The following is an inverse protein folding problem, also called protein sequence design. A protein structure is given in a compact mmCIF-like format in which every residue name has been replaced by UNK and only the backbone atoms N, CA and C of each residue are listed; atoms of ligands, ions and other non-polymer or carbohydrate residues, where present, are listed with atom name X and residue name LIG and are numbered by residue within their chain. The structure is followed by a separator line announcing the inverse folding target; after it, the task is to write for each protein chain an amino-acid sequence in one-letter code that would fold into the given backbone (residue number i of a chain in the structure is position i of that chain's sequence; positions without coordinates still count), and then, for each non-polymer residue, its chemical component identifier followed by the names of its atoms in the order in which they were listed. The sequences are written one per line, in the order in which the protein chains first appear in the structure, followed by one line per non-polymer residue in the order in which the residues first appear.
data_IF_519563444007
#
_entry.id   IF_519563444007
#
_cell.length_a   1.000
_cell.length_b   1.000
_cell.length_c   1.000
_cell.angle_alpha   90.00
_cell.angle_beta   90.00
_cell.angle_gamma   90.00
#
_symmetry.space_group_name_H-M   'P 1'
#
loop_
_entity.id
_entity.type
_entity.pdbx_description
1 polymer ?
2 non-polymer ?
3 non-polymer ?
4 water ?
#
# COMPACT_ATOMS: atom_id res chain seq x y z
N UNK A 4 12.28 2.00 -1.49
CA UNK A 4 11.44 1.36 -0.43
C UNK A 4 11.76 -0.12 -0.28
N UNK A 5 11.27 -0.72 0.80
CA UNK A 5 11.55 -2.12 1.10
C UNK A 5 10.30 -2.90 1.51
N UNK A 6 10.37 -4.21 1.35
CA UNK A 6 9.34 -5.12 1.84
C UNK A 6 9.99 -6.13 2.79
N UNK A 7 9.44 -6.20 3.99
CA UNK A 7 9.91 -7.10 5.02
C UNK A 7 8.88 -8.21 5.18
N UNK A 8 9.36 -9.45 5.26
CA UNK A 8 8.51 -10.59 5.56
C UNK A 8 8.69 -10.96 7.02
N UNK A 9 7.59 -11.30 7.68
CA UNK A 9 7.61 -11.75 9.07
C UNK A 9 6.96 -13.12 9.16
N UNK A 10 7.71 -14.08 9.70
CA UNK A 10 7.19 -15.41 9.95
C UNK A 10 7.01 -15.60 11.44
N UNK A 11 5.76 -15.77 11.87
CA UNK A 11 5.45 -16.04 13.26
C UNK A 11 5.52 -17.54 13.50
N UNK A 12 6.43 -17.96 14.38
CA UNK A 12 6.61 -19.38 14.70
C UNK A 12 6.82 -19.62 16.20
N UNK A 13 6.21 -18.76 17.00
CA UNK A 13 6.35 -18.82 18.46
C UNK A 13 5.28 -19.70 19.13
N UNK A 14 4.37 -20.25 18.32
CA UNK A 14 3.26 -21.06 18.81
C UNK A 14 3.68 -22.30 19.57
N UNK A 15 3.07 -22.50 20.74
CA UNK A 15 3.34 -23.66 21.59
C UNK A 15 2.75 -24.95 21.03
N UNK A 16 3.41 -26.07 21.31
CA UNK A 16 3.01 -27.36 20.79
C UNK A 16 1.98 -28.05 21.70
N UNK A 21 7.85 -33.09 21.40
CA UNK A 21 8.47 -32.59 20.18
C UNK A 21 7.81 -31.29 19.73
N UNK A 22 8.63 -30.24 19.49
CA UNK A 22 8.12 -28.97 18.97
C UNK A 22 7.48 -29.12 17.59
N UNK A 23 6.28 -28.54 17.43
CA UNK A 23 5.54 -28.60 16.17
C UNK A 23 6.34 -28.06 14.98
N UNK A 24 7.22 -27.11 15.26
CA UNK A 24 8.08 -26.49 14.24
C UNK A 24 9.04 -27.49 13.61
N UNK A 25 9.38 -28.53 14.36
CA UNK A 25 10.40 -29.49 13.96
C UNK A 25 9.85 -30.82 13.44
N UNK A 26 8.53 -30.95 13.38
CA UNK A 26 7.89 -32.13 12.80
C UNK A 26 8.30 -32.31 11.35
N UNK A 27 8.65 -33.55 10.96
CA UNK A 27 9.09 -33.84 9.59
C UNK A 27 8.03 -33.55 8.53
N UNK A 28 8.45 -32.96 7.42
CA UNK A 28 7.56 -32.67 6.29
C UNK A 28 8.39 -32.46 5.02
N UNK A 29 8.03 -33.18 3.96
CA UNK A 29 8.71 -33.10 2.66
C UNK A 29 10.24 -33.05 2.73
N UNK A 30 10.83 -34.05 3.39
CA UNK A 30 12.29 -34.18 3.55
C UNK A 30 12.95 -33.11 4.43
N UNK A 31 12.15 -32.16 4.91
CA UNK A 31 12.62 -31.13 5.84
C UNK A 31 11.67 -31.10 7.05
N UNK A 32 11.55 -29.95 7.71
CA UNK A 32 10.60 -29.77 8.81
C UNK A 32 9.45 -28.86 8.39
N UNK A 33 8.41 -28.80 9.22
CA UNK A 33 7.26 -27.92 8.95
C UNK A 33 7.71 -26.46 8.83
N UNK A 34 8.45 -25.98 9.83
CA UNK A 34 8.98 -24.61 9.82
C UNK A 34 10.01 -24.41 8.71
N UNK A 35 10.88 -25.39 8.50
CA UNK A 35 11.87 -25.34 7.43
C UNK A 35 11.25 -25.17 6.06
N UNK A 36 10.15 -25.89 5.83
CA UNK A 36 9.39 -25.77 4.58
C UNK A 36 8.81 -24.36 4.40
N UNK A 37 8.23 -23.81 5.47
CA UNK A 37 7.70 -22.45 5.47
C UNK A 37 8.80 -21.43 5.15
N UNK A 38 9.94 -21.55 5.82
CA UNK A 38 11.07 -20.65 5.59
C UNK A 38 11.64 -20.78 4.18
N UNK A 39 11.67 -22.00 3.66
CA UNK A 39 12.09 -22.25 2.26
C UNK A 39 11.23 -21.48 1.28
N UNK A 40 9.92 -21.42 1.55
CA UNK A 40 8.98 -20.67 0.72
C UNK A 40 9.22 -19.16 0.84
N UNK A 41 9.38 -18.68 2.07
CA UNK A 41 9.63 -17.26 2.33
C UNK A 41 10.93 -16.76 1.67
N UNK A 42 11.95 -17.62 1.67
CA UNK A 42 13.25 -17.29 1.07
C UNK A 42 13.19 -17.14 -0.46
N UNK A 43 12.14 -17.69 -1.07
CA UNK A 43 11.95 -17.63 -2.52
C UNK A 43 11.17 -16.39 -2.98
N UNK A 44 10.56 -15.69 -2.01
CA UNK A 44 9.63 -14.60 -2.30
C UNK A 44 10.29 -13.28 -2.69
N UNK A 45 11.55 -13.10 -2.32
CA UNK A 45 12.30 -11.89 -2.66
C UNK A 45 12.17 -10.77 -1.65
N UNK A 46 12.05 -11.12 -0.38
CA UNK A 46 12.01 -10.14 0.69
C UNK A 46 13.38 -9.48 0.89
N UNK A 47 13.36 -8.18 1.16
CA UNK A 47 14.57 -7.43 1.48
C UNK A 47 15.06 -7.80 2.89
N UNK A 48 14.11 -8.20 3.74
CA UNK A 48 14.38 -8.56 5.13
C UNK A 48 13.42 -9.67 5.53
N UNK A 49 13.92 -10.67 6.25
CA UNK A 49 13.08 -11.74 6.77
C UNK A 49 13.27 -11.88 8.28
N UNK A 50 12.17 -11.70 9.02
CA UNK A 50 12.16 -11.80 10.47
C UNK A 50 11.40 -13.07 10.87
N UNK A 51 11.99 -13.85 11.77
CA UNK A 51 11.36 -15.05 12.31
C UNK A 51 11.22 -14.90 13.82
N UNK A 52 10.01 -15.16 14.33
CA UNK A 52 9.80 -15.18 15.78
C UNK A 52 9.75 -16.61 16.29
N UNK A 53 10.40 -16.83 17.42
CA UNK A 53 10.40 -18.15 18.06
C UNK A 53 10.05 -18.02 19.53
N UNK A 54 9.53 -19.09 20.11
CA UNK A 54 9.16 -19.12 21.52
C UNK A 54 10.08 -19.97 22.37
N UNK A 55 9.48 -20.91 23.12
CA UNK A 55 10.23 -21.79 24.01
C UNK A 55 11.08 -22.82 23.31
N UNK A 56 10.75 -23.12 22.05
CA UNK A 56 11.49 -24.10 21.26
C UNK A 56 12.67 -23.49 20.50
N UNK A 57 12.99 -22.23 20.79
CA UNK A 57 14.05 -21.49 20.10
C UNK A 57 15.38 -22.24 19.99
N UNK A 58 15.87 -22.75 21.13
CA UNK A 58 17.12 -23.49 21.18
C UNK A 58 17.11 -24.74 20.29
N UNK A 59 16.00 -25.48 20.36
CA UNK A 59 15.83 -26.70 19.57
C UNK A 59 15.80 -26.41 18.07
N UNK A 60 15.08 -25.35 17.69
CA UNK A 60 15.00 -24.93 16.28
C UNK A 60 16.38 -24.53 15.76
N UNK A 61 17.09 -23.71 16.53
CA UNK A 61 18.44 -23.25 16.17
C UNK A 61 19.41 -24.40 15.90
N UNK A 62 19.34 -25.43 16.73
CA UNK A 62 20.24 -26.58 16.63
C UNK A 62 19.86 -27.53 15.48
N UNK A 63 18.62 -27.41 15.00
CA UNK A 63 18.09 -28.31 13.98
C UNK A 63 18.18 -27.74 12.57
N UNK A 64 18.19 -26.41 12.45
CA UNK A 64 18.24 -25.77 11.14
C UNK A 64 19.12 -24.52 11.13
N UNK A 65 19.81 -24.32 10.01
CA UNK A 65 20.59 -23.11 9.78
C UNK A 65 19.62 -21.96 9.48
N UNK A 66 19.70 -20.92 10.29
CA UNK A 66 18.79 -19.78 10.16
C UNK A 66 19.47 -18.60 9.47
N UNK A 67 20.31 -18.91 8.49
CA UNK A 67 21.09 -17.94 7.74
C UNK A 67 20.20 -16.92 7.03
N UNK A 68 20.57 -15.65 7.13
CA UNK A 68 19.86 -14.57 6.43
C UNK A 68 18.53 -14.14 7.05
N UNK A 69 18.18 -14.73 8.19
CA UNK A 69 16.93 -14.39 8.87
C UNK A 69 17.20 -13.73 10.22
N UNK A 70 16.46 -12.65 10.49
CA UNK A 70 16.53 -11.98 11.79
C UNK A 70 15.66 -12.71 12.80
N UNK A 71 16.30 -13.41 13.73
CA UNK A 71 15.60 -14.22 14.71
C UNK A 71 15.25 -13.44 15.97
N UNK A 72 13.97 -13.46 16.34
CA UNK A 72 13.46 -12.79 17.54
C UNK A 72 12.85 -13.84 18.46
N UNK A 73 13.24 -13.80 19.74
CA UNK A 73 12.81 -14.79 20.71
C UNK A 73 11.87 -14.20 21.76
N UNK A 74 10.74 -14.86 21.97
CA UNK A 74 9.79 -14.51 23.03
C UNK A 74 9.58 -15.68 24.00
N UNK A 75 9.00 -15.39 25.16
CA UNK A 75 8.67 -16.42 26.15
C UNK A 75 7.21 -16.86 26.00
N UNK A 76 6.95 -18.13 26.25
CA UNK A 76 5.59 -18.69 26.13
C UNK A 76 4.85 -18.65 27.46
N UNK A 81 -1.90 -16.62 23.11
CA UNK A 81 -0.61 -16.57 22.43
C UNK A 81 0.26 -15.44 22.97
N UNK A 82 1.57 -15.54 22.72
CA UNK A 82 2.51 -14.48 23.06
C UNK A 82 2.39 -13.34 22.06
N UNK A 83 2.91 -12.17 22.42
CA UNK A 83 2.94 -11.03 21.53
C UNK A 83 4.25 -10.99 20.76
N UNK A 84 4.45 -11.96 19.88
CA UNK A 84 5.68 -12.04 19.09
C UNK A 84 5.69 -11.05 17.93
N UNK A 85 4.51 -10.69 17.41
CA UNK A 85 4.42 -9.72 16.32
C UNK A 85 4.89 -8.34 16.78
N UNK A 86 4.51 -7.96 17.99
CA UNK A 86 4.94 -6.70 18.60
C UNK A 86 6.46 -6.55 18.62
N UNK A 87 7.17 -7.60 19.03
CA UNK A 87 8.64 -7.54 19.08
C UNK A 87 9.30 -7.70 17.71
N UNK A 88 8.62 -8.38 16.78
CA UNK A 88 9.10 -8.47 15.39
C UNK A 88 9.07 -7.09 14.71
N UNK A 89 8.03 -6.32 14.99
CA UNK A 89 7.90 -4.97 14.42
C UNK A 89 9.08 -4.06 14.77
N UNK A 90 9.64 -4.24 15.97
CA UNK A 90 10.82 -3.49 16.41
C UNK A 90 12.03 -3.72 15.52
N UNK A 91 12.06 -4.85 14.82
CA UNK A 91 13.18 -5.23 13.95
C UNK A 91 13.00 -4.77 12.50
N UNK A 92 11.78 -4.38 12.14
CA UNK A 92 11.46 -3.96 10.78
C UNK A 92 12.26 -2.72 10.36
N UNK A 93 12.95 -2.83 9.26
CA UNK A 93 13.79 -1.74 8.74
C UNK A 93 12.94 -0.44 8.50
N UNK A 94 13.52 0.71 8.81
CA UNK A 94 12.83 2.00 8.66
C UNK A 94 12.29 2.27 7.25
N UNK A 95 12.99 1.78 6.23
CA UNK A 95 12.60 2.02 4.84
C UNK A 95 11.51 1.06 4.32
N UNK A 96 11.15 0.07 5.14
CA UNK A 96 10.04 -0.81 4.81
C UNK A 96 8.71 -0.05 4.96
N UNK A 97 7.84 -0.18 3.95
CA UNK A 97 6.55 0.51 3.95
C UNK A 97 5.45 -0.35 4.56
N UNK A 98 5.81 -1.57 4.93
CA UNK A 98 4.90 -2.50 5.59
C UNK A 98 5.49 -3.89 5.70
N UNK A 99 4.66 -4.83 6.14
CA UNK A 99 5.11 -6.23 6.27
C UNK A 99 4.18 -7.19 5.56
N UNK A 100 4.77 -8.27 5.04
CA UNK A 100 3.99 -9.45 4.68
C UNK A 100 4.07 -10.42 5.85
N UNK A 101 2.91 -10.82 6.37
CA UNK A 101 2.85 -11.70 7.54
C UNK A 101 2.53 -13.13 7.16
N UNK A 102 3.37 -14.05 7.63
CA UNK A 102 3.22 -15.48 7.40
C UNK A 102 3.28 -16.24 8.72
N UNK A 103 2.66 -17.42 8.77
CA UNK A 103 2.72 -18.26 9.96
C UNK A 103 3.63 -19.45 9.75
N UNK A 104 4.45 -19.75 10.76
CA UNK A 104 5.43 -20.83 10.70
C UNK A 104 4.86 -22.21 10.47
N UNK A 105 3.61 -22.42 10.89
CA UNK A 105 2.94 -23.72 10.74
C UNK A 105 2.00 -23.78 9.53
N UNK A 106 2.24 -22.93 8.53
CA UNK A 106 1.48 -22.95 7.29
C UNK A 106 2.42 -23.11 6.09
N UNK A 107 3.00 -24.32 5.91
CA UNK A 107 4.03 -24.49 4.88
C UNK A 107 3.52 -24.55 3.45
N UNK A 108 2.20 -24.68 3.28
CA UNK A 108 1.58 -24.83 1.96
C UNK A 108 1.41 -23.53 1.18
N UNK A 109 1.71 -22.40 1.81
CA UNK A 109 1.66 -21.11 1.12
C UNK A 109 2.53 -21.16 -0.14
N UNK A 110 1.95 -20.78 -1.27
CA UNK A 110 2.65 -20.81 -2.55
C UNK A 110 3.56 -19.61 -2.72
N UNK A 111 4.80 -19.84 -3.22
CA UNK A 111 5.72 -18.73 -3.49
C UNK A 111 5.10 -17.68 -4.41
N UNK A 112 4.29 -18.13 -5.38
CA UNK A 112 3.60 -17.23 -6.32
C UNK A 112 2.64 -16.27 -5.61
N UNK A 113 1.93 -16.78 -4.61
CA UNK A 113 1.02 -15.96 -3.80
C UNK A 113 1.78 -14.85 -3.08
N UNK A 114 2.96 -15.20 -2.57
CA UNK A 114 3.83 -14.24 -1.89
C UNK A 114 4.34 -13.15 -2.85
N UNK A 115 4.67 -13.54 -4.07
CA UNK A 115 5.12 -12.56 -5.07
C UNK A 115 3.99 -11.62 -5.49
N UNK A 116 2.77 -12.16 -5.57
CA UNK A 116 1.59 -11.37 -5.90
C UNK A 116 1.24 -10.34 -4.83
N UNK A 117 1.28 -10.77 -3.56
CA UNK A 117 0.98 -9.86 -2.46
C UNK A 117 2.09 -8.82 -2.24
N UNK A 118 3.33 -9.20 -2.52
CA UNK A 118 4.44 -8.24 -2.51
C UNK A 118 4.22 -7.16 -3.57
N UNK A 119 3.66 -7.57 -4.71
CA UNK A 119 3.42 -6.65 -5.83
C UNK A 119 2.32 -5.63 -5.53
N UNK A 120 1.13 -6.10 -5.17
CA UNK A 120 -0.04 -5.22 -5.04
C UNK A 120 -0.36 -4.78 -3.61
N UNK A 121 0.13 -5.54 -2.63
CA UNK A 121 -0.05 -5.21 -1.21
C UNK A 121 0.27 -3.76 -0.81
N UNK A 122 1.43 -3.22 -1.25
CA UNK A 122 1.84 -1.88 -0.84
C UNK A 122 0.89 -0.74 -1.20
N UNK A 123 0.01 -0.96 -2.17
CA UNK A 123 -1.01 0.01 -2.55
C UNK A 123 -2.27 -0.10 -1.68
N UNK A 124 -2.17 -0.84 -0.58
CA UNK A 124 -3.29 -1.05 0.34
C UNK A 124 -2.84 -0.81 1.78
N UNK A 125 -3.80 -0.57 2.67
CA UNK A 125 -3.48 -0.48 4.10
C UNK A 125 -3.38 -1.88 4.71
N UNK A 126 -4.35 -2.74 4.39
CA UNK A 126 -4.32 -4.14 4.80
C UNK A 126 -4.81 -4.98 3.63
N UNK A 127 -4.09 -6.06 3.33
CA UNK A 127 -4.52 -7.00 2.33
C UNK A 127 -4.51 -8.43 2.87
N UNK A 128 -5.58 -9.16 2.58
CA UNK A 128 -5.69 -10.56 2.92
C UNK A 128 -5.89 -11.38 1.65
N UNK A 129 -5.63 -12.68 1.73
CA UNK A 129 -5.91 -13.56 0.62
C UNK A 129 -7.30 -14.16 0.75
N UNK A 130 -8.04 -14.14 -0.36
CA UNK A 130 -9.36 -14.76 -0.44
C UNK A 130 -9.23 -16.09 -1.16
N UNK A 131 -9.35 -17.16 -0.38
CA UNK A 131 -9.32 -18.52 -0.92
C UNK A 131 -10.75 -18.99 -1.17
N UNK A 132 -10.91 -20.24 -1.60
CA UNK A 132 -12.22 -20.81 -1.88
C UNK A 132 -13.07 -21.01 -0.62
N UNK A 133 -12.41 -21.30 0.49
CA UNK A 133 -13.12 -21.54 1.76
C UNK A 133 -12.95 -20.40 2.78
N UNK A 134 -12.51 -19.24 2.31
CA UNK A 134 -12.44 -18.05 3.14
C UNK A 134 -11.13 -17.30 3.12
N UNK A 135 -11.00 -16.37 4.07
CA UNK A 135 -9.83 -15.50 4.21
C UNK A 135 -8.65 -16.28 4.81
N UNK A 136 -7.44 -15.97 4.36
CA UNK A 136 -6.25 -16.64 4.85
C UNK A 136 -4.96 -15.90 4.58
N UNK A 137 -3.88 -16.39 5.18
CA UNK A 137 -2.54 -15.84 4.98
C UNK A 137 -2.03 -16.14 3.57
N UNK A 138 -1.03 -15.37 3.08
CA UNK A 138 -0.34 -14.27 3.75
C UNK A 138 -1.19 -12.99 3.88
N UNK A 139 -0.87 -12.18 4.88
CA UNK A 139 -1.46 -10.85 5.02
C UNK A 139 -0.41 -9.79 4.71
N UNK A 140 -0.87 -8.63 4.24
CA UNK A 140 -0.03 -7.45 4.15
C UNK A 140 -0.55 -6.41 5.13
N UNK A 141 0.37 -5.80 5.89
CA UNK A 141 0.05 -4.65 6.73
C UNK A 141 0.96 -3.49 6.42
N UNK A 142 0.35 -2.35 6.08
CA UNK A 142 1.10 -1.12 5.87
C UNK A 142 1.64 -0.61 7.20
N UNK A 143 2.74 0.13 7.12
CA UNK A 143 3.33 0.83 8.25
C UNK A 143 2.28 1.65 9.04
N UNK A 144 1.30 2.19 8.33
CA UNK A 144 0.24 2.98 8.97
C UNK A 144 -0.50 2.24 10.10
N UNK A 145 -0.49 0.90 10.07
CA UNK A 145 -1.16 0.12 11.11
C UNK A 145 -0.24 -0.60 12.11
N UNK A 146 1.07 -0.31 12.04
CA UNK A 146 2.06 -0.94 12.93
C UNK A 146 1.74 -0.68 14.40
N UNK A 147 1.35 0.55 14.71
CA UNK A 147 0.95 0.94 16.08
C UNK A 147 -0.19 0.10 16.61
N UNK A 148 -1.23 -0.08 15.81
CA UNK A 148 -2.37 -0.92 16.17
C UNK A 148 -1.99 -2.37 16.38
N UNK A 149 -1.14 -2.89 15.49
CA UNK A 149 -0.63 -4.25 15.59
C UNK A 149 0.11 -4.47 16.91
N UNK A 150 0.93 -3.49 17.27
CA UNK A 150 1.72 -3.54 18.51
C UNK A 150 0.87 -3.47 19.77
N UNK A 151 -0.32 -2.90 19.65
CA UNK A 151 -1.21 -2.73 20.80
C UNK A 151 -2.21 -3.88 21.00
N UNK A 152 -2.18 -4.85 20.09
CA UNK A 152 -2.92 -6.09 20.27
C UNK A 152 -2.32 -6.85 21.45
N UNK A 153 -3.18 -7.50 22.24
CA UNK A 153 -2.74 -8.27 23.41
C UNK A 153 -1.75 -9.37 23.03
N UNK A 154 -2.02 -10.06 21.93
CA UNK A 154 -1.15 -11.11 21.43
C UNK A 154 -1.33 -11.34 19.94
N UNK A 155 -0.62 -12.33 19.41
CA UNK A 155 -0.68 -12.66 17.98
C UNK A 155 -2.07 -13.14 17.54
N UNK A 156 -2.88 -13.60 18.49
CA UNK A 156 -4.24 -14.07 18.20
C UNK A 156 -5.19 -12.96 17.76
N UNK A 157 -4.87 -11.71 18.13
CA UNK A 157 -5.74 -10.56 17.85
C UNK A 157 -5.75 -10.07 16.41
N UNK A 158 -4.84 -10.60 15.59
CA UNK A 158 -4.73 -10.22 14.18
C UNK A 158 -5.99 -10.62 13.38
N UNK A 159 -6.54 -11.79 13.69
CA UNK A 159 -7.72 -12.32 12.99
C UNK A 159 -8.93 -11.36 13.05
N UNK A 160 -9.20 -10.82 14.23
CA UNK A 160 -10.26 -9.83 14.42
C UNK A 160 -9.96 -8.54 13.65
N UNK A 161 -8.70 -8.12 13.65
CA UNK A 161 -8.30 -6.89 12.97
C UNK A 161 -8.54 -6.95 11.47
N UNK A 162 -8.18 -8.06 10.84
CA UNK A 162 -8.31 -8.19 9.38
C UNK A 162 -9.76 -8.34 8.92
N UNK A 163 -10.66 -8.60 9.86
CA UNK A 163 -12.10 -8.69 9.58
C UNK A 163 -12.85 -7.42 9.96
N UNK A 164 -12.13 -6.44 10.52
CA UNK A 164 -12.72 -5.19 10.98
C UNK A 164 -13.01 -4.23 9.83
N UNK A 165 -14.12 -3.49 9.95
CA UNK A 165 -14.49 -2.46 8.97
C UNK A 165 -13.80 -1.13 9.20
N UNK A 166 -12.94 -1.08 10.22
CA UNK A 166 -12.22 0.14 10.61
C UNK A 166 -11.11 0.51 9.62
N UNK A 167 -10.63 -0.48 8.87
CA UNK A 167 -9.61 -0.28 7.86
C UNK A 167 -10.12 -0.76 6.51
N UNK A 168 -9.64 -0.15 5.40
CA UNK A 168 -10.03 -0.67 4.10
C UNK A 168 -9.24 -1.92 3.76
N UNK A 169 -9.74 -3.08 4.17
CA UNK A 169 -9.07 -4.35 3.93
C UNK A 169 -9.35 -4.81 2.50
N UNK A 170 -8.28 -4.93 1.72
CA UNK A 170 -8.39 -5.39 0.33
C UNK A 170 -8.12 -6.87 0.26
N UNK A 171 -8.56 -7.50 -0.83
CA UNK A 171 -8.48 -8.94 -0.97
C UNK A 171 -7.71 -9.35 -2.22
N UNK A 172 -6.83 -10.33 -2.06
CA UNK A 172 -6.12 -10.94 -3.16
C UNK A 172 -6.73 -12.32 -3.42
N UNK A 173 -7.21 -12.54 -4.64
CA UNK A 173 -7.84 -13.80 -5.01
C UNK A 173 -6.80 -14.90 -5.23
N UNK A 174 -6.95 -15.99 -4.49
CA UNK A 174 -6.04 -17.14 -4.62
C UNK A 174 -6.86 -18.42 -4.84
N UNK A 175 -6.45 -19.20 -5.84
CA UNK A 175 -7.07 -20.48 -6.15
C UNK A 175 -6.81 -21.52 -5.06
N UNK A 176 -7.76 -22.42 -4.87
CA UNK A 176 -7.65 -23.45 -3.84
C UNK A 176 -8.16 -22.97 -2.50
N UNK A 177 -8.05 -23.84 -1.49
CA UNK A 177 -8.46 -23.47 -0.14
C UNK A 177 -7.30 -22.97 0.73
N UNK A 178 -7.64 -22.45 1.91
CA UNK A 178 -6.66 -21.92 2.86
C UNK A 178 -5.66 -23.01 3.25
N UNK A 179 -4.34 -22.67 3.23
CA UNK A 179 -3.29 -23.54 3.75
C UNK A 179 -3.61 -24.04 5.16
N UNK A 180 -3.26 -25.30 5.42
CA UNK A 180 -3.50 -25.92 6.72
C UNK A 180 -2.63 -25.28 7.81
N UNK A 181 -3.28 -24.94 8.93
CA UNK A 181 -2.58 -24.42 10.09
C UNK A 181 -2.30 -25.60 11.03
N UNK A 182 -1.04 -25.98 11.11
CA UNK A 182 -0.64 -27.21 11.81
C UNK A 182 -0.52 -26.99 13.33
N UNK A 183 -1.63 -27.21 14.03
CA UNK A 183 -1.65 -27.11 15.49
C UNK A 183 -1.75 -28.50 16.13
N UNK A 184 -2.72 -29.28 15.67
CA UNK A 184 -3.02 -30.58 16.25
C UNK A 184 -2.36 -31.73 15.48
N UNK A 185 -2.48 -32.95 16.01
CA UNK A 185 -2.02 -34.15 15.31
C UNK A 185 -2.88 -34.43 14.08
N UNK A 186 -4.17 -34.12 14.19
CA UNK A 186 -5.11 -34.24 13.06
C UNK A 186 -4.73 -33.28 11.93
N UNK A 187 -4.28 -32.08 12.30
CA UNK A 187 -3.77 -31.11 11.33
C UNK A 187 -2.53 -31.64 10.62
N UNK A 188 -1.62 -32.21 11.40
CA UNK A 188 -0.36 -32.76 10.89
C UNK A 188 -0.58 -33.98 10.00
N UNK A 189 -1.58 -34.80 10.35
CA UNK A 189 -1.99 -35.93 9.53
C UNK A 189 -2.53 -35.45 8.18
N UNK A 190 -3.36 -34.41 8.21
CA UNK A 190 -3.94 -33.82 7.01
C UNK A 190 -2.87 -33.21 6.09
N UNK A 191 -1.84 -32.64 6.70
CA UNK A 191 -0.73 -32.05 5.95
C UNK A 191 0.07 -33.12 5.20
N UNK A 192 0.39 -34.21 5.90
CA UNK A 192 1.17 -35.31 5.32
C UNK A 192 0.39 -36.06 4.24
N UNK A 193 -0.93 -36.06 4.34
CA UNK A 193 -1.82 -36.74 3.40
C UNK A 193 -1.70 -36.18 1.99
N UNK A 194 -1.84 -34.85 1.87
CA UNK A 194 -1.72 -34.17 0.58
C UNK A 194 -0.25 -34.06 0.16
N UNK A 195 0.07 -34.65 -0.99
CA UNK A 195 1.44 -34.64 -1.52
C UNK A 195 1.45 -34.53 -3.03
N UNK B 2 -20.92 -5.27 -10.85
CA UNK B 2 -21.20 -3.80 -10.70
C UNK B 2 -20.22 -2.95 -11.49
N UNK B 3 -20.68 -1.77 -11.89
CA UNK B 3 -19.97 -0.90 -12.84
C UNK B 3 -18.55 -0.51 -12.41
N UNK B 4 -17.68 -0.36 -13.40
CA UNK B 4 -16.33 0.18 -13.18
C UNK B 4 -16.44 1.63 -12.72
N UNK B 5 -15.47 2.05 -11.92
CA UNK B 5 -15.45 3.41 -11.38
C UNK B 5 -14.14 4.12 -11.73
N UNK B 6 -14.18 5.45 -11.67
CA UNK B 6 -12.99 6.28 -11.83
C UNK B 6 -12.82 7.14 -10.57
N UNK B 7 -11.62 7.07 -10.00
CA UNK B 7 -11.31 7.80 -8.79
C UNK B 7 -10.36 8.94 -9.07
N UNK B 8 -10.69 10.12 -8.58
CA UNK B 8 -9.81 11.28 -8.66
C UNK B 8 -8.96 11.39 -7.40
N UNK B 9 -7.69 11.73 -7.57
CA UNK B 9 -6.78 11.93 -6.44
C UNK B 9 -6.11 13.29 -6.56
N UNK B 10 -6.31 14.13 -5.56
CA UNK B 10 -5.64 15.43 -5.50
C UNK B 10 -4.55 15.39 -4.43
N UNK B 11 -3.31 15.56 -4.87
CA UNK B 11 -2.17 15.60 -3.93
C UNK B 11 -1.94 17.03 -3.45
N UNK B 12 -2.06 17.22 -2.14
CA UNK B 12 -1.88 18.54 -1.54
C UNK B 12 -1.11 18.47 -0.22
N UNK B 13 -0.21 17.50 -0.12
CA UNK B 13 0.59 17.29 1.09
C UNK B 13 1.92 18.05 1.07
N UNK B 14 2.15 18.82 0.02
CA UNK B 14 3.39 19.58 -0.15
C UNK B 14 3.60 20.65 0.90
N UNK B 15 4.84 20.76 1.38
CA UNK B 15 5.21 21.75 2.39
C UNK B 15 5.25 23.16 1.81
N UNK B 22 0.93 28.48 4.75
CA UNK B 22 0.70 27.28 3.96
C UNK B 22 0.23 27.60 2.54
N UNK B 23 0.96 27.08 1.56
CA UNK B 23 0.65 27.33 0.14
C UNK B 23 -0.77 26.95 -0.27
N UNK B 24 -1.32 25.92 0.38
CA UNK B 24 -2.68 25.45 0.16
C UNK B 24 -3.71 26.54 0.38
N UNK B 25 -3.44 27.40 1.36
CA UNK B 25 -4.40 28.41 1.81
C UNK B 25 -4.14 29.81 1.27
N UNK B 26 -3.13 29.95 0.42
CA UNK B 26 -2.86 31.23 -0.25
C UNK B 26 -4.08 31.64 -1.07
N UNK B 27 -4.60 32.86 -0.82
CA UNK B 27 -5.82 33.33 -1.48
C UNK B 27 -5.71 33.36 -3.01
N UNK B 28 -6.79 32.98 -3.68
CA UNK B 28 -6.87 32.99 -5.14
C UNK B 28 -8.31 33.17 -5.56
N UNK B 29 -8.55 34.21 -6.36
CA UNK B 29 -9.91 34.65 -6.73
C UNK B 29 -10.76 34.89 -5.48
N UNK B 30 -11.80 34.07 -5.30
CA UNK B 30 -12.69 34.18 -4.15
C UNK B 30 -12.45 33.07 -3.12
N UNK B 31 -11.39 32.30 -3.34
CA UNK B 31 -11.09 31.13 -2.52
C UNK B 31 -9.57 31.02 -2.37
N UNK B 32 -9.09 29.82 -2.04
CA UNK B 32 -7.67 29.52 -1.95
C UNK B 32 -7.16 28.75 -3.18
N UNK B 33 -5.85 28.58 -3.27
CA UNK B 33 -5.25 27.79 -4.36
C UNK B 33 -5.82 26.37 -4.37
N UNK B 34 -5.79 25.71 -3.21
CA UNK B 34 -6.33 24.36 -3.09
C UNK B 34 -7.85 24.32 -3.30
N UNK B 35 -8.54 25.31 -2.74
CA UNK B 35 -9.99 25.44 -2.91
C UNK B 35 -10.43 25.46 -4.37
N UNK B 36 -9.70 26.20 -5.20
CA UNK B 36 -9.98 26.30 -6.62
C UNK B 36 -9.71 24.98 -7.36
N UNK B 37 -8.63 24.29 -6.96
CA UNK B 37 -8.31 22.97 -7.51
C UNK B 37 -9.44 21.97 -7.24
N UNK B 38 -9.96 21.98 -6.02
CA UNK B 38 -11.06 21.09 -5.65
C UNK B 38 -12.37 21.44 -6.38
N UNK B 39 -12.63 22.74 -6.55
CA UNK B 39 -13.79 23.19 -7.32
C UNK B 39 -13.81 22.60 -8.73
N UNK B 40 -12.64 22.54 -9.36
CA UNK B 40 -12.49 21.94 -10.68
C UNK B 40 -12.70 20.41 -10.62
N UNK B 41 -12.08 19.77 -9.63
CA UNK B 41 -12.18 18.31 -9.46
C UNK B 41 -13.61 17.84 -9.22
N UNK B 42 -14.36 18.62 -8.43
CA UNK B 42 -15.76 18.30 -8.13
C UNK B 42 -16.68 18.38 -9.36
N UNK B 43 -16.19 19.00 -10.44
CA UNK B 43 -16.96 19.19 -11.67
C UNK B 43 -16.74 18.08 -12.70
N UNK B 44 -15.75 17.23 -12.44
CA UNK B 44 -15.30 16.24 -13.42
C UNK B 44 -16.17 14.99 -13.54
N UNK B 45 -16.94 14.70 -12.48
CA UNK B 45 -17.80 13.51 -12.47
C UNK B 45 -17.14 12.26 -11.93
N UNK B 46 -16.17 12.43 -11.03
CA UNK B 46 -15.50 11.30 -10.38
C UNK B 46 -16.48 10.52 -9.49
N UNK B 47 -16.33 9.20 -9.46
CA UNK B 47 -17.14 8.36 -8.57
C UNK B 47 -16.62 8.49 -7.13
N UNK B 48 -15.37 8.90 -7.00
CA UNK B 48 -14.70 9.07 -5.71
C UNK B 48 -13.62 10.13 -5.85
N UNK B 49 -13.50 10.99 -4.84
CA UNK B 49 -12.46 12.01 -4.80
C UNK B 49 -11.65 11.94 -3.51
N UNK B 50 -10.35 11.72 -3.66
CA UNK B 50 -9.44 11.62 -2.53
C UNK B 50 -8.51 12.84 -2.50
N UNK B 51 -8.33 13.39 -1.31
CA UNK B 51 -7.44 14.52 -1.11
C UNK B 51 -6.39 14.17 -0.07
N UNK B 52 -5.14 14.42 -0.39
CA UNK B 52 -4.06 14.20 0.58
C UNK B 52 -3.58 15.51 1.16
N UNK B 53 -3.31 15.51 2.46
CA UNK B 53 -2.80 16.69 3.15
C UNK B 53 -1.60 16.33 4.02
N UNK B 54 -0.78 17.33 4.32
CA UNK B 54 0.42 17.14 5.12
C UNK B 54 0.32 17.80 6.49
N UNK B 55 1.39 18.50 6.87
CA UNK B 55 1.46 19.18 8.16
C UNK B 55 0.45 20.31 8.32
N UNK B 56 -0.05 20.82 7.19
CA UNK B 56 -1.03 21.90 7.18
C UNK B 56 -2.48 21.41 7.25
N UNK B 57 -2.66 20.11 7.45
CA UNK B 57 -3.98 19.48 7.47
C UNK B 57 -4.99 20.19 8.38
N UNK B 58 -4.60 20.38 9.64
CA UNK B 58 -5.46 21.05 10.63
C UNK B 58 -5.90 22.45 10.17
N UNK B 59 -4.96 23.20 9.63
CA UNK B 59 -5.24 24.54 9.10
C UNK B 59 -6.18 24.49 7.89
N UNK B 60 -5.95 23.53 7.00
CA UNK B 60 -6.78 23.36 5.80
C UNK B 60 -8.21 22.93 6.17
N UNK B 61 -8.33 21.96 7.06
CA UNK B 61 -9.62 21.49 7.56
C UNK B 61 -10.46 22.64 8.13
N UNK B 62 -9.81 23.49 8.91
CA UNK B 62 -10.48 24.61 9.59
C UNK B 62 -10.87 25.75 8.65
N UNK B 63 -10.17 25.84 7.52
CA UNK B 63 -10.32 26.98 6.60
C UNK B 63 -11.25 26.69 5.40
N UNK B 64 -11.51 25.42 5.12
CA UNK B 64 -12.39 25.06 4.01
C UNK B 64 -13.24 23.82 4.28
N UNK B 65 -14.36 23.70 3.56
CA UNK B 65 -15.24 22.54 3.66
C UNK B 65 -14.75 21.44 2.73
N UNK B 66 -14.76 20.20 3.24
CA UNK B 66 -14.23 19.06 2.50
C UNK B 66 -15.25 17.93 2.37
N UNK B 67 -16.52 18.30 2.26
CA UNK B 67 -17.62 17.33 2.15
C UNK B 67 -17.61 16.62 0.80
N UNK B 68 -17.83 15.30 0.84
CA UNK B 68 -17.84 14.48 -0.37
C UNK B 68 -16.47 14.04 -0.85
N UNK B 69 -15.43 14.53 -0.19
CA UNK B 69 -14.06 14.12 -0.52
C UNK B 69 -13.46 13.28 0.61
N UNK B 70 -12.70 12.26 0.23
CA UNK B 70 -12.03 11.38 1.18
C UNK B 70 -10.67 11.97 1.54
N UNK B 71 -10.54 12.45 2.77
CA UNK B 71 -9.32 13.15 3.21
C UNK B 71 -8.33 12.18 3.83
N UNK B 72 -7.10 12.20 3.33
CA UNK B 72 -6.01 11.37 3.82
C UNK B 72 -4.85 12.24 4.29
N UNK B 73 -4.37 11.99 5.52
CA UNK B 73 -3.34 12.83 6.14
C UNK B 73 -2.00 12.11 6.33
N UNK B 74 -0.93 12.73 5.84
CA UNK B 74 0.43 12.27 6.10
C UNK B 74 1.23 13.30 6.88
N UNK B 75 2.33 12.88 7.49
CA UNK B 75 3.23 13.79 8.17
C UNK B 75 4.31 14.30 7.22
N UNK B 76 4.85 15.48 7.51
CA UNK B 76 5.87 16.10 6.67
C UNK B 76 7.21 15.37 6.77
N UNK B 77 7.99 15.46 5.69
CA UNK B 77 9.30 14.82 5.61
C UNK B 77 10.40 15.87 5.50
N UNK B 79 13.35 16.54 4.51
CA UNK B 79 13.53 17.14 3.20
C UNK B 79 12.75 16.38 2.12
N UNK B 80 12.35 17.10 1.07
CA UNK B 80 11.64 16.50 -0.06
C UNK B 80 10.14 16.48 0.11
N UNK B 81 9.48 15.59 -0.63
CA UNK B 81 8.03 15.40 -0.52
C UNK B 81 7.69 14.08 0.17
N UNK B 82 6.56 14.07 0.85
CA UNK B 82 6.06 12.87 1.52
C UNK B 82 5.47 11.90 0.49
N UNK B 83 5.24 10.66 0.92
CA UNK B 83 4.61 9.66 0.07
C UNK B 83 3.11 9.61 0.35
N UNK B 84 2.41 10.65 -0.08
CA UNK B 84 0.97 10.75 0.16
C UNK B 84 0.16 9.94 -0.85
N UNK B 85 0.71 9.74 -2.05
CA UNK B 85 0.03 8.93 -3.06
C UNK B 85 -0.13 7.49 -2.60
N UNK B 86 0.90 6.96 -1.94
CA UNK B 86 0.86 5.61 -1.37
C UNK B 86 -0.34 5.40 -0.47
N UNK B 87 -0.55 6.33 0.47
CA UNK B 87 -1.68 6.23 1.40
C UNK B 87 -3.03 6.56 0.75
N UNK B 88 -3.01 7.38 -0.29
CA UNK B 88 -4.22 7.65 -1.09
C UNK B 88 -4.72 6.38 -1.80
N UNK B 89 -3.79 5.59 -2.34
CA UNK B 89 -4.14 4.37 -3.06
C UNK B 89 -4.88 3.36 -2.18
N UNK B 90 -4.54 3.34 -0.88
CA UNK B 90 -5.22 2.49 0.09
C UNK B 90 -6.72 2.77 0.19
N UNK B 91 -7.13 4.00 -0.15
CA UNK B 91 -8.54 4.43 -0.06
C UNK B 91 -9.33 4.25 -1.36
N UNK B 92 -8.63 4.00 -2.45
CA UNK B 92 -9.28 3.84 -3.77
C UNK B 92 -10.25 2.65 -3.75
N UNK B 93 -11.46 2.88 -4.16
CA UNK B 93 -12.49 1.86 -4.20
C UNK B 93 -12.04 0.65 -5.02
N UNK B 94 -12.33 -0.57 -4.58
CA UNK B 94 -11.96 -1.76 -5.36
C UNK B 94 -12.49 -1.77 -6.80
N UNK B 95 -13.65 -1.17 -7.03
CA UNK B 95 -14.27 -1.11 -8.35
C UNK B 95 -13.60 -0.11 -9.31
N UNK B 96 -12.75 0.76 -8.78
CA UNK B 96 -12.01 1.69 -9.62
C UNK B 96 -10.95 0.96 -10.45
N UNK B 97 -10.90 1.26 -11.74
CA UNK B 97 -9.95 0.62 -12.65
C UNK B 97 -8.66 1.43 -12.78
N UNK B 98 -8.64 2.58 -12.12
CA UNK B 98 -7.46 3.45 -12.10
C UNK B 98 -7.76 4.78 -11.44
N UNK B 99 -6.77 5.67 -11.45
CA UNK B 99 -6.95 7.00 -10.89
C UNK B 99 -6.62 8.10 -11.88
N UNK B 100 -7.30 9.23 -11.75
CA UNK B 100 -6.82 10.47 -12.35
C UNK B 100 -6.11 11.26 -11.26
N UNK B 101 -4.85 11.61 -11.52
CA UNK B 101 -4.01 12.28 -10.53
C UNK B 101 -3.90 13.77 -10.82
N UNK B 102 -4.23 14.57 -9.82
CA UNK B 102 -4.16 16.03 -9.91
C UNK B 102 -3.30 16.58 -8.78
N UNK B 103 -2.70 17.74 -9.01
CA UNK B 103 -1.94 18.42 -7.97
C UNK B 103 -2.76 19.57 -7.38
N UNK B 104 -2.73 19.68 -6.06
CA UNK B 104 -3.53 20.69 -5.35
C UNK B 104 -3.13 22.13 -5.63
N UNK B 105 -1.90 22.31 -6.12
CA UNK B 105 -1.38 23.64 -6.46
C UNK B 105 -1.41 23.93 -7.96
N UNK B 106 -2.31 23.26 -8.69
CA UNK B 106 -2.52 23.53 -10.11
C UNK B 106 -4.00 23.80 -10.40
N UNK B 107 -4.51 24.96 -9.93
CA UNK B 107 -5.94 25.25 -10.02
C UNK B 107 -6.43 25.57 -11.44
N UNK B 108 -5.51 25.81 -12.36
CA UNK B 108 -5.86 26.23 -13.73
C UNK B 108 -6.21 25.08 -14.67
N UNK B 109 -6.19 23.85 -14.16
CA UNK B 109 -6.64 22.69 -14.94
C UNK B 109 -8.11 22.90 -15.33
N UNK B 110 -8.41 22.67 -16.60
CA UNK B 110 -9.77 22.86 -17.12
C UNK B 110 -10.63 21.62 -16.85
N UNK B 111 -11.90 21.83 -16.43
CA UNK B 111 -12.85 20.74 -16.26
C UNK B 111 -12.97 19.85 -17.51
N UNK B 112 -12.90 20.48 -18.69
CA UNK B 112 -12.96 19.75 -19.97
C UNK B 112 -11.82 18.76 -20.14
N UNK B 113 -10.62 19.13 -19.69
CA UNK B 113 -9.45 18.25 -19.75
C UNK B 113 -9.67 16.99 -18.92
N UNK B 114 -10.22 17.18 -17.73
CA UNK B 114 -10.52 16.08 -16.81
C UNK B 114 -11.55 15.11 -17.38
N UNK B 115 -12.59 15.66 -18.02
CA UNK B 115 -13.61 14.82 -18.64
C UNK B 115 -13.06 14.02 -19.82
N UNK B 116 -12.15 14.64 -20.58
CA UNK B 116 -11.48 13.98 -21.69
C UNK B 116 -10.58 12.83 -21.23
N UNK B 117 -9.79 13.08 -20.18
CA UNK B 117 -8.91 12.03 -19.65
C UNK B 117 -9.71 10.91 -18.97
N UNK B 118 -10.85 11.25 -18.36
CA UNK B 118 -11.74 10.23 -17.80
C UNK B 118 -12.31 9.35 -18.91
N UNK B 119 -12.56 9.96 -20.06
CA UNK B 119 -13.13 9.26 -21.21
C UNK B 119 -12.15 8.27 -21.86
N UNK B 120 -10.96 8.76 -22.22
CA UNK B 120 -9.99 7.94 -22.98
C UNK B 120 -8.89 7.28 -22.13
N UNK B 121 -8.64 7.84 -20.95
CA UNK B 121 -7.63 7.29 -20.03
C UNK B 121 -7.72 5.79 -19.74
N UNK B 122 -8.94 5.28 -19.43
CA UNK B 122 -9.13 3.87 -19.08
C UNK B 122 -8.64 2.85 -20.11
N UNK B 123 -8.52 3.25 -21.37
CA UNK B 123 -8.01 2.38 -22.43
C UNK B 123 -6.48 2.41 -22.51
N UNK B 124 -5.83 2.99 -21.49
CA UNK B 124 -4.38 3.07 -21.44
C UNK B 124 -3.86 2.62 -20.08
N UNK B 125 -2.57 2.31 -20.00
CA UNK B 125 -1.94 2.01 -18.72
C UNK B 125 -1.54 3.30 -18.01
N UNK B 126 -0.94 4.22 -18.77
CA UNK B 126 -0.61 5.55 -18.27
C UNK B 126 -0.94 6.58 -19.34
N UNK B 127 -1.61 7.65 -18.95
CA UNK B 127 -1.84 8.76 -19.86
C UNK B 127 -1.40 10.08 -19.22
N UNK B 128 -0.70 10.88 -20.00
CA UNK B 128 -0.30 12.23 -19.58
C UNK B 128 -0.86 13.25 -20.56
N UNK B 129 -0.94 14.51 -20.12
CA UNK B 129 -1.39 15.57 -21.00
C UNK B 129 -0.22 16.23 -21.71
N UNK B 130 -0.34 16.36 -23.03
CA UNK B 130 0.63 17.07 -23.86
C UNK B 130 0.11 18.47 -24.16
N UNK B 131 0.71 19.46 -23.50
CA UNK B 131 0.39 20.87 -23.69
C UNK B 131 1.35 21.48 -24.71
N UNK B 132 1.13 22.75 -25.04
CA UNK B 132 1.97 23.46 -26.02
C UNK B 132 3.43 23.58 -25.59
N UNK B 133 3.65 23.72 -24.29
CA UNK B 133 5.00 23.88 -23.74
C UNK B 133 5.53 22.65 -23.01
N UNK B 134 4.86 21.51 -23.20
CA UNK B 134 5.33 20.23 -22.66
C UNK B 134 4.29 19.36 -21.98
N UNK B 135 4.77 18.28 -21.37
CA UNK B 135 3.93 17.31 -20.68
C UNK B 135 3.53 17.83 -19.29
N UNK B 136 2.28 17.57 -18.89
CA UNK B 136 1.80 17.97 -17.59
C UNK B 136 0.58 17.21 -17.09
N UNK B 137 0.16 17.56 -15.87
CA UNK B 137 -1.04 16.99 -15.25
C UNK B 137 -2.30 17.52 -15.92
N UNK B 138 -3.43 16.79 -15.79
CA UNK B 138 -3.63 15.56 -15.03
C UNK B 138 -3.02 14.31 -15.68
N UNK B 139 -2.77 13.30 -14.85
CA UNK B 139 -2.29 12.01 -15.30
C UNK B 139 -3.38 10.96 -15.07
N UNK B 140 -3.36 9.91 -15.88
CA UNK B 140 -4.15 8.72 -15.61
C UNK B 140 -3.21 7.56 -15.31
N UNK B 141 -3.49 6.82 -14.24
CA UNK B 141 -2.79 5.58 -13.93
C UNK B 141 -3.77 4.43 -13.79
N UNK B 142 -3.58 3.39 -14.59
CA UNK B 142 -4.37 2.17 -14.48
C UNK B 142 -4.05 1.45 -13.18
N UNK B 143 -4.99 0.66 -12.70
CA UNK B 143 -4.79 -0.17 -11.52
C UNK B 143 -3.54 -1.06 -11.64
N UNK B 144 -3.20 -1.43 -12.88
CA UNK B 144 -2.06 -2.31 -13.14
C UNK B 144 -0.74 -1.72 -12.63
N UNK B 145 -0.68 -0.41 -12.46
CA UNK B 145 0.54 0.25 -12.00
C UNK B 145 0.49 0.79 -10.56
N UNK B 146 -0.57 0.43 -9.82
CA UNK B 146 -0.73 0.88 -8.43
C UNK B 146 0.44 0.42 -7.56
N UNK B 147 0.88 -0.82 -7.78
CA UNK B 147 2.04 -1.38 -7.09
C UNK B 147 3.31 -0.54 -7.26
N UNK B 148 3.59 -0.15 -8.50
CA UNK B 148 4.75 0.68 -8.82
C UNK B 148 4.66 2.07 -8.19
N UNK B 149 3.47 2.65 -8.24
CA UNK B 149 3.20 3.94 -7.62
C UNK B 149 3.48 3.91 -6.11
N UNK B 150 3.02 2.86 -5.45
CA UNK B 150 3.22 2.69 -4.01
C UNK B 150 4.69 2.48 -3.62
N UNK B 151 5.47 1.93 -4.55
CA UNK B 151 6.90 1.68 -4.31
C UNK B 151 7.77 2.92 -4.49
N UNK B 152 7.18 4.00 -4.99
CA UNK B 152 7.89 5.28 -5.08
C UNK B 152 8.22 5.81 -3.69
N UNK B 153 9.41 6.41 -3.56
CA UNK B 153 9.88 6.94 -2.27
C UNK B 153 9.06 8.15 -1.83
N UNK B 154 8.60 8.93 -2.80
CA UNK B 154 7.75 10.09 -2.54
C UNK B 154 6.95 10.47 -3.77
N UNK B 155 6.01 11.39 -3.59
CA UNK B 155 5.15 11.86 -4.68
C UNK B 155 5.92 12.44 -5.87
N UNK B 156 7.12 12.95 -5.60
CA UNK B 156 7.99 13.52 -6.64
C UNK B 156 8.50 12.47 -7.64
N UNK B 157 8.42 11.21 -7.26
CA UNK B 157 8.89 10.10 -8.11
C UNK B 157 7.96 9.73 -9.26
N UNK B 158 6.76 10.31 -9.28
CA UNK B 158 5.78 10.03 -10.34
C UNK B 158 6.31 10.48 -11.70
N UNK B 159 6.90 11.68 -11.74
CA UNK B 159 7.48 12.25 -12.96
C UNK B 159 8.49 11.29 -13.61
N UNK B 160 9.40 10.74 -12.80
CA UNK B 160 10.40 9.79 -13.28
C UNK B 160 9.74 8.53 -13.84
N UNK B 161 8.69 8.06 -13.16
CA UNK B 161 8.00 6.83 -13.50
C UNK B 161 7.34 6.92 -14.87
N UNK B 162 6.76 8.09 -15.15
CA UNK B 162 6.13 8.36 -16.44
C UNK B 162 7.15 8.27 -17.58
N UNK B 163 8.33 8.82 -17.35
CA UNK B 163 9.39 8.86 -18.37
C UNK B 163 10.33 7.64 -18.35
N UNK B 164 9.96 6.61 -17.58
CA UNK B 164 10.82 5.44 -17.39
C UNK B 164 10.98 4.58 -18.65
N UNK B 165 9.90 4.44 -19.41
CA UNK B 165 9.90 3.63 -20.63
C UNK B 165 9.43 2.20 -20.42
N UNK B 166 9.20 1.84 -19.16
CA UNK B 166 8.72 0.51 -18.80
C UNK B 166 7.22 0.33 -19.07
N UNK B 167 6.53 1.45 -19.27
CA UNK B 167 5.09 1.43 -19.56
C UNK B 167 4.78 2.15 -20.86
N UNK B 168 3.76 1.67 -21.61
CA UNK B 168 3.32 2.38 -22.81
C UNK B 168 2.53 3.64 -22.44
N UNK B 169 3.24 4.76 -22.27
CA UNK B 169 2.62 6.02 -21.89
C UNK B 169 1.95 6.68 -23.10
N UNK B 170 0.66 6.97 -22.97
CA UNK B 170 -0.09 7.64 -24.03
C UNK B 170 -0.26 9.12 -23.71
N UNK B 171 -0.58 9.92 -24.71
CA UNK B 171 -0.68 11.37 -24.54
C UNK B 171 -2.04 11.92 -24.95
N UNK B 172 -2.56 12.83 -24.13
CA UNK B 172 -3.77 13.58 -24.46
C UNK B 172 -3.37 15.01 -24.82
N UNK B 173 -3.64 15.40 -26.07
CA UNK B 173 -3.33 16.74 -26.55
C UNK B 173 -4.25 17.77 -25.90
N UNK B 174 -3.66 18.80 -25.29
CA UNK B 174 -4.42 19.85 -24.62
C UNK B 174 -3.92 21.23 -25.06
N UNK B 175 -4.86 22.09 -25.42
CA UNK B 175 -4.56 23.46 -25.86
C UNK B 175 -4.02 24.32 -24.72
N UNK B 176 -3.20 25.31 -25.07
CA UNK B 176 -2.58 26.19 -24.09
C UNK B 176 -1.36 25.56 -23.43
N UNK B 177 -0.73 26.28 -22.52
CA UNK B 177 0.41 25.77 -21.77
C UNK B 177 0.03 25.04 -20.49
N UNK B 178 1.01 24.36 -19.90
CA UNK B 178 0.85 23.64 -18.64
C UNK B 178 0.36 24.60 -17.55
N UNK B 179 -0.71 24.22 -16.82
CA UNK B 179 -1.18 25.02 -15.69
C UNK B 179 -0.06 25.27 -14.68
N UNK B 180 -0.05 26.46 -14.09
CA UNK B 180 0.99 26.85 -13.15
C UNK B 180 1.05 25.93 -11.94
N UNK B 181 2.28 25.57 -11.56
CA UNK B 181 2.52 24.77 -10.36
C UNK B 181 2.99 25.74 -9.27
N UNK B 182 2.04 26.16 -8.43
CA UNK B 182 2.27 27.24 -7.47
C UNK B 182 3.17 26.81 -6.30
N UNK B 183 4.48 26.93 -6.50
CA UNK B 183 5.47 26.58 -5.49
C UNK B 183 6.08 27.83 -4.84
N UNK B 184 6.63 28.71 -5.66
CA UNK B 184 7.32 29.90 -5.18
C UNK B 184 6.41 31.13 -5.18
N UNK B 185 6.89 32.24 -4.61
CA UNK B 185 6.18 33.51 -4.66
C UNK B 185 6.01 34.01 -6.10
N UNK B 186 7.01 33.72 -6.94
CA UNK B 186 6.98 34.06 -8.36
C UNK B 186 5.84 33.34 -9.10
N UNK B 187 5.63 32.07 -8.77
CA UNK B 187 4.51 31.30 -9.30
C UNK B 187 3.19 31.91 -8.88
N UNK B 188 3.09 32.29 -7.61
CA UNK B 188 1.88 32.87 -7.04
C UNK B 188 1.55 34.23 -7.66
N UNK B 189 2.59 35.00 -7.97
CA UNK B 189 2.46 36.27 -8.70
C UNK B 189 1.76 36.04 -10.03
N UNK B 190 2.26 35.08 -10.81
CA UNK B 190 1.74 34.76 -12.12
C UNK B 190 0.30 34.27 -12.09
N UNK B 191 -0.06 33.56 -11.02
CA UNK B 191 -1.43 33.09 -10.82
C UNK B 191 -2.41 34.24 -10.60
N UNK B 192 -1.99 35.23 -9.81
CA UNK B 192 -2.82 36.41 -9.56
C UNK B 192 -2.93 37.31 -10.78
N UNK B 193 -1.87 37.36 -11.58
CA UNK B 193 -1.84 38.17 -12.81
C UNK B 193 -2.73 37.59 -13.92
N UNK B 194 -2.94 36.27 -13.87
CA UNK B 194 -3.78 35.59 -14.86
C UNK B 194 -5.26 35.86 -14.62
X LIG C 1 -1.28 -22.45 14.33
X LIG D 1 2.40 -18.31 16.31
X LIG D 1 1.39 -17.69 17.09
X LIG D 1 1.80 -19.50 15.57
X LIG D 1 0.86 -19.01 14.62
X LIG D 1 2.89 -20.26 14.83
X LIG D 1 3.15 -21.47 15.49
X LIG E 1 4.06 22.09 -6.59
X LIG F 1 0.64 21.29 -2.05
X LIG F 1 1.79 20.92 -2.77
X LIG F 1 -0.34 21.98 -2.98
X LIG F 1 -1.35 21.08 -3.32
X LIG F 1 -0.94 23.20 -2.30
X LIG F 1 -2.03 23.70 -3.06
X LIG G 1 3.14 16.26 -5.25
X LIG G 1 4.29 16.42 -6.05
X LIG G 1 3.07 17.38 -4.22
X LIG G 1 2.31 16.96 -3.10
X LIG G 1 2.44 18.62 -4.85
X LIG G 1 1.12 18.80 -4.40
#
# INVERSE_FOLDING_TARGET
MTATQITGVVLAAGRSNRLGTPKQLLPYRDTTVLGATLDVARQAGFDQLILTLGGAASAVRAAMALDGTDVVVVEDVERGCAASLRVALARVHPRATGIVLMLGDQPQVAPATLRRIIDVGPATEIMVCRYADGVGHPFWFSRTVFGELARLHGDKGVWKLVHSGRHPVRELAVDGCVPLDVDTWDDYRRLLESVPS
MTATQITGVVLAAGRSNRLGTPKQLLPYRDTTVLGATLDVARQAGFDQLILTLGGAASAVRAAMALDGTDVVVVEDVERGCAASLRVALARVHPRATGIVLMLGDQPQVAPATLRRIIDVGPATEIMVCRYADGVGHPFWFSRTVFGELARLHGDKGVWKLVHSGRHPVRELAVDGCVPLDVDTWDDYRRLLESVPS
MN MN
GOL C1 O1 C2 O2 C3 O3
MN MN
GOL C1 O1 C2 O2 C3 O3
GOL C1 O1 C2 O2 C3 O3
#
